data_IF_640158619177
#
_entry.id   IF_640158619177
#
_cell.length_a   1.000
_cell.length_b   1.000
_cell.length_c   1.000
_cell.angle_alpha   90.00
_cell.angle_beta   90.00
_cell.angle_gamma   90.00
#
_symmetry.space_group_name_H-M   'P 1'
#
loop_
_entity.id
_entity.type
_entity.pdbx_description
1 polymer ?
#
# COMPACT_ATOMS: atom_id res chain seq x y z
N UNK A 1 -5.43 9.26 7.19
CA UNK A 1 -4.56 10.58 7.75
C UNK A 1 -5.22 11.65 8.65
N UNK A 2 -6.39 11.59 8.46
CA UNK A 2 -7.31 13.23 9.13
C UNK A 2 -7.18 12.78 10.77
N UNK A 3 -7.55 11.55 11.39
CA UNK A 3 -7.48 10.75 12.25
C UNK A 3 -6.81 10.27 13.26
N UNK A 4 -5.08 10.67 12.56
CA UNK A 4 -3.61 9.88 13.36
C UNK A 4 -3.14 11.40 14.07
N UNK A 5 -2.68 11.30 14.84
CA UNK A 5 -2.39 12.62 15.66
C UNK A 5 -0.73 12.20 16.25
N UNK A 6 -0.02 12.58 14.39
CA UNK A 6 0.91 12.07 14.39
C UNK A 6 1.76 12.88 13.38
N UNK A 7 3.10 12.76 13.01
CA UNK A 7 3.71 13.26 11.56
C UNK A 7 3.33 12.19 10.75
N UNK A 8 2.46 13.10 9.74
CA UNK A 8 2.19 12.48 8.40
C UNK A 8 2.81 13.08 6.99
N UNK A 9 3.43 11.63 6.28
CA UNK A 9 3.89 12.38 5.22
C UNK A 9 2.97 11.30 4.32
N UNK A 10 3.08 11.64 3.16
CA UNK A 10 1.65 11.14 1.63
C UNK A 10 2.41 11.15 0.75
N UNK A 11 3.07 10.17 -0.33
CA UNK A 11 3.71 9.89 -1.35
C UNK A 11 2.77 9.28 -2.44
N UNK A 12 2.30 10.30 -3.15
CA UNK A 12 1.39 9.82 -4.46
C UNK A 12 1.86 9.51 -5.61
N UNK A 13 1.74 8.87 -6.01
CA UNK A 13 2.20 8.17 -7.40
C UNK A 13 1.49 8.12 -8.61
N UNK A 14 1.40 8.75 -9.48
CA UNK A 14 0.71 9.24 -11.19
C UNK A 14 1.60 8.52 -12.06
N UNK A 15 0.76 8.57 -13.17
CA UNK A 15 1.83 8.37 -14.10
C UNK A 15 1.77 9.76 -15.10
N UNK A 16 1.63 10.58 -14.76
CA UNK A 16 0.91 12.54 -15.27
C UNK A 16 0.93 13.15 -14.11
N UNK A 17 0.79 14.50 -14.90
CA UNK A 17 0.07 15.53 -13.96
C UNK A 17 -1.33 15.73 -13.52
N UNK A 18 -1.76 14.70 -13.78
CA UNK A 18 -3.33 14.31 -13.71
C UNK A 18 -3.32 13.90 -12.02
N UNK A 19 -2.67 14.99 -10.93
CA UNK A 19 -3.06 14.27 -9.26
C UNK A 19 -4.15 14.42 -8.80
N UNK A 20 -5.44 13.52 -8.88
CA UNK A 20 -6.31 13.46 -7.90
C UNK A 20 -5.67 13.31 -6.68
N UNK A 21 -6.72 13.77 -5.62
CA UNK A 21 -6.99 13.97 -4.29
C UNK A 21 -5.22 14.24 -3.98
N UNK A 22 -4.80 15.26 -4.53
CA UNK A 22 -3.41 16.14 -3.81
C UNK A 22 -3.73 17.02 -2.79
N UNK A 23 -4.41 17.85 -3.20
CA UNK A 23 -5.04 19.08 -2.32
C UNK A 23 -5.82 18.78 -1.11
N UNK A 24 -6.69 17.02 -1.10
CA UNK A 24 -7.25 16.59 0.16
C UNK A 24 -5.79 16.04 0.65
N UNK A 25 -4.94 16.04 0.51
CA UNK A 25 -4.01 14.85 1.14
C UNK A 25 -2.93 16.20 1.83
N UNK A 26 -2.64 17.40 0.74
CA UNK A 26 -1.91 19.08 1.36
C UNK A 26 -2.77 19.12 2.98
N UNK A 27 -3.99 18.93 2.84
CA UNK A 27 -4.65 19.78 4.14
C UNK A 27 -4.49 18.80 5.71
N UNK A 28 -3.36 17.64 5.65
CA UNK A 28 -3.58 16.54 6.68
C UNK A 28 -2.06 15.98 6.94
N UNK A 29 -1.14 16.15 5.63
CA UNK A 29 -0.14 15.43 5.44
C UNK A 29 1.02 16.47 4.54
N UNK A 30 2.08 15.98 5.28
CA UNK A 30 3.15 16.43 4.11
C UNK A 30 3.12 15.47 2.88
N UNK A 31 3.35 16.33 1.53
CA UNK A 31 2.59 15.55 0.53
C UNK A 31 4.11 15.53 -0.41
N UNK A 32 4.23 14.79 -1.08
CA UNK A 32 5.27 14.14 -2.33
C UNK A 32 4.79 13.64 -3.12
N UNK A 33 5.19 13.78 -4.34
CA UNK A 33 4.37 13.46 -5.68
C UNK A 33 5.93 12.88 -6.48
N UNK A 34 5.17 11.64 -6.82
CA UNK A 34 5.85 10.75 -8.28
C UNK A 34 5.45 10.61 -9.14
N UNK A 35 5.87 11.10 -10.66
CA UNK A 35 5.11 10.73 -11.37
C UNK A 35 6.25 10.09 -12.79
N UNK A 36 5.37 9.40 -13.53
CA UNK A 36 6.30 7.92 -14.09
C UNK A 36 6.70 8.77 -15.05
N UNK A 37 6.05 9.82 -15.87
CA UNK A 37 6.59 10.58 -17.08
C UNK A 37 7.72 11.94 -16.39
N UNK A 38 7.74 12.41 -15.15
CA UNK A 38 8.50 13.10 -14.75
C UNK A 38 7.70 14.98 -15.16
N UNK A 39 6.19 14.99 -15.38
CA UNK A 39 5.73 16.02 -15.39
C UNK A 39 5.63 16.67 -14.20
N UNK A 40 5.81 16.25 -12.83
CA UNK A 40 5.15 16.62 -11.13
C UNK A 40 6.15 16.24 -10.55
N UNK A 41 6.69 16.89 -9.52
CA UNK A 41 7.21 16.01 -8.39
C UNK A 41 9.03 15.17 -8.76
N UNK A 42 8.88 14.45 -7.87
CA UNK A 42 10.06 13.10 -8.87
C UNK A 42 9.53 12.11 -9.69
N UNK A 43 10.70 11.92 -10.67
CA UNK A 43 10.26 11.81 -12.00
C UNK A 43 10.52 10.30 -11.48
N UNK A 44 9.84 8.96 -11.49
CA UNK A 44 9.62 7.51 -11.89
C UNK A 44 8.19 7.07 -10.44
N UNK A 45 8.72 5.93 -10.03
CA UNK A 45 7.62 5.80 -8.84
C UNK A 45 7.97 6.11 -7.25
N UNK A 46 7.25 5.48 -6.44
CA UNK A 46 6.90 6.37 -5.27
C UNK A 46 7.80 6.26 -3.96
N UNK A 47 8.49 5.08 -4.17
CA UNK A 47 10.14 5.02 -3.73
C UNK A 47 11.43 5.24 -4.53
N UNK A 48 11.23 5.92 -5.53
CA UNK A 48 12.02 7.71 -5.79
C UNK A 48 11.57 8.83 -5.18
N UNK A 49 10.34 9.15 -5.22
CA UNK A 49 10.40 10.19 -4.15
C UNK A 49 10.27 10.16 -2.74
N UNK A 50 10.14 8.87 -2.10
CA UNK A 50 10.97 8.43 -0.71
C UNK A 50 12.78 8.88 -0.77
N UNK A 51 13.69 8.03 -1.48
CA UNK A 51 14.78 8.29 -1.40
C UNK A 51 15.50 10.02 -1.73
N UNK A 52 14.77 10.19 -2.91
CA UNK A 52 15.21 11.58 -3.27
C UNK A 52 14.50 12.75 -2.31
N UNK A 53 13.47 12.65 -1.54
CA UNK A 53 13.32 13.39 -0.11
C UNK A 53 13.68 13.03 0.83
N UNK A 54 14.62 11.98 1.09
CA UNK A 54 14.81 11.31 1.90
C UNK A 54 14.09 11.08 3.29
N UNK A 55 13.09 10.60 2.72
CA UNK A 55 11.74 10.40 3.80
C UNK A 55 12.09 9.34 4.63
N UNK A 56 11.35 9.31 5.97
CA UNK A 56 11.94 8.13 6.94
C UNK A 56 10.12 8.29 7.79
N UNK A 57 9.65 6.64 7.89
CA UNK A 57 8.98 6.41 8.48
C UNK A 57 8.97 5.72 9.60
N UNK A 58 8.43 5.49 10.84
CA UNK A 58 8.12 4.18 11.78
C UNK A 58 7.09 3.11 11.26
N UNK A 59 6.12 3.73 10.40
CA UNK A 59 4.84 2.94 9.94
C UNK A 59 4.48 3.42 8.54
N UNK A 60 4.22 2.38 7.65
CA UNK A 60 3.96 2.42 6.12
C UNK A 60 2.92 2.21 6.10
N UNK A 61 1.59 2.85 5.47
CA UNK A 61 0.60 2.46 4.76
C UNK A 61 0.50 2.22 3.03
N UNK A 62 0.15 1.28 2.46
CA UNK A 62 0.13 1.49 1.29
C UNK A 62 -0.86 0.72 0.42
N UNK A 63 -1.36 1.44 -0.50
CA UNK A 63 -2.11 0.79 -1.34
C UNK A 63 -2.03 1.19 -2.55
N UNK A 64 -2.35 0.16 -3.56
CA UNK A 64 -1.83 0.46 -5.45
C UNK A 64 -1.64 -0.84 -5.96
N UNK A 65 -1.10 -0.94 -7.11
CA UNK A 65 -0.69 -1.90 -8.02
C UNK A 65 -0.02 -2.70 -7.23
N UNK A 66 0.22 -4.24 -7.30
CA UNK A 66 0.93 -5.58 -6.60
C UNK A 66 2.39 -5.30 -6.50
N UNK A 67 3.18 -4.68 -8.27
CA UNK A 67 4.16 -4.56 -8.58
C UNK A 67 5.00 -3.36 -7.32
N UNK A 68 4.12 -2.15 -7.05
CA UNK A 68 4.54 -1.52 -6.28
C UNK A 68 4.21 -1.66 -4.62
N UNK A 69 3.15 -2.48 -4.55
CA UNK A 69 3.10 -3.01 -2.96
C UNK A 69 4.41 -4.09 -2.76
N UNK A 70 4.73 -4.72 -3.65
CA UNK A 70 5.78 -5.83 -3.66
C UNK A 70 7.01 -5.07 -3.37
N UNK A 71 7.52 -3.54 -4.15
CA UNK A 71 8.99 -2.97 -4.23
C UNK A 71 8.77 -2.46 -2.66
N UNK A 72 7.52 -2.05 -2.10
CA UNK A 72 7.68 -1.13 -0.45
C UNK A 72 7.83 -2.49 0.50
N UNK A 73 7.25 -3.26 0.22
CA UNK A 73 7.33 -4.50 1.01
C UNK A 73 8.94 -4.46 1.48
N UNK A 74 9.61 -5.36 0.25
CA UNK A 74 10.95 -4.90 -0.06
C UNK A 74 11.72 -4.13 0.73
N UNK A 75 11.14 -2.70 0.61
CA UNK A 75 11.60 -1.46 0.98
C UNK A 75 11.71 -1.66 2.67
N UNK A 76 10.12 -2.13 2.99
CA UNK A 76 9.91 -1.89 4.67
C UNK A 76 11.19 -2.87 5.32
N UNK A 77 10.54 -3.81 5.16
CA UNK A 77 11.55 -5.42 5.32
C UNK A 77 13.29 -5.12 5.71
N UNK A 78 13.48 -4.53 4.80
CA UNK A 78 15.10 -3.82 4.30
C UNK A 78 15.60 -3.10 5.53
N UNK A 79 14.36 -1.99 5.73
CA UNK A 79 14.52 -1.43 6.77
C UNK A 79 13.94 -1.55 7.47
N UNK A 80 13.95 -2.59 8.65
CA UNK A 80 12.84 -2.69 9.36
C UNK A 80 11.91 -2.09 9.95
N UNK A 81 10.56 -1.41 8.94
CA UNK A 81 9.91 -0.73 9.18
C UNK A 81 8.69 -1.31 8.93
N UNK A 82 7.61 -1.30 10.17
CA UNK A 82 6.31 -1.87 9.89
C UNK A 82 5.59 -1.45 8.87
N UNK A 83 4.93 -1.94 8.34
CA UNK A 83 4.33 -1.84 6.88
C UNK A 83 2.86 -2.67 6.69
N UNK A 84 1.71 -1.94 6.11
CA UNK A 84 0.56 -2.76 6.32
C UNK A 84 0.14 -2.16 4.96
N UNK A 85 -0.41 -3.21 3.87
CA UNK A 85 -1.03 -3.41 2.56
C UNK A 85 -2.61 -3.39 2.50
N UNK A 86 -2.82 -2.38 1.53
CA UNK A 86 -4.52 -2.62 1.59
C UNK A 86 -4.76 -3.05 0.50
N UNK A 87 -5.14 -4.75 -0.36
CA UNK A 87 -5.30 -5.15 -1.14
C UNK A 87 -6.53 -5.09 -1.59
N UNK A 88 -6.65 -5.10 -3.63
CA UNK A 88 -7.51 -5.39 -4.22
C UNK A 88 -8.01 -6.38 -4.65
N UNK A 89 -9.09 -7.21 -4.73
CA UNK A 89 -9.58 -8.49 -5.31
C UNK A 89 -10.77 -8.10 -5.66
N UNK A 90 -11.06 -9.25 -7.00
CA UNK A 90 -12.53 -9.26 -7.69
C UNK A 90 -13.14 -9.65 -6.01
N UNK A 91 -14.18 -9.44 -5.75
CA UNK A 91 -15.14 -9.77 -4.97
C UNK A 91 -16.80 -10.48 -5.41
N UNK A 92 -16.59 -11.40 -5.45
CA UNK A 92 -18.50 -12.15 -5.40
C UNK A 92 -19.27 -12.00 -4.33
N UNK A 93 -19.11 -12.51 -3.36
CA UNK A 93 -20.28 -12.78 -2.16
C UNK A 93 -19.77 -11.50 -1.32
N UNK A 94 -18.42 -10.98 -0.85
CA UNK A 94 -17.96 -9.88 0.14
C UNK A 94 -18.30 -10.66 1.60
N UNK A 95 -18.49 -11.84 1.98
CA UNK A 95 -18.73 -12.64 3.30
C UNK A 95 -17.91 -13.37 3.49
N UNK A 96 -16.81 -13.91 2.58
CA UNK A 96 -15.76 -14.74 3.03
C UNK A 96 -16.54 -16.22 2.40
N UNK A 97 -17.12 -16.65 1.44
CA UNK A 97 -17.95 -17.81 1.21
C UNK A 97 -16.88 -18.35 -0.06
N UNK A 98 -17.14 -17.43 -1.37
CA UNK A 98 -16.73 -17.92 -2.39
C UNK A 98 -15.74 -18.48 -2.63
N UNK A 99 -14.26 -17.92 -1.73
CA UNK A 99 -12.87 -18.04 -2.07
C UNK A 99 -12.30 -16.91 -3.30
N UNK A 100 -13.29 -16.22 -3.96
CA UNK A 100 -13.34 -15.04 -5.26
C UNK A 100 -11.94 -14.09 -5.22
N UNK A 101 -11.55 -14.03 -3.59
CA UNK A 101 -11.28 -12.85 -3.48
C UNK A 101 -9.64 -13.15 -2.25
N UNK A 102 -9.69 -14.06 -2.69
CA UNK A 102 -7.99 -14.60 -1.80
C UNK A 102 -7.11 -14.18 -2.40
N UNK A 103 -5.87 -14.03 -1.55
CA UNK A 103 -4.89 -13.58 -1.59
C UNK A 103 -4.11 -14.81 -1.27
N UNK A 104 -2.81 -14.55 -1.27
CA UNK A 104 -1.61 -16.07 -0.65
C UNK A 104 -1.30 -15.35 0.10
N UNK A 105 -1.03 -15.91 1.59
CA UNK A 105 -0.45 -15.72 2.84
C UNK A 105 0.59 -17.02 3.36
N UNK A 106 1.30 -16.37 4.09
CA UNK A 106 2.32 -16.80 4.64
C UNK A 106 2.10 -18.03 5.60
N UNK A 107 0.52 -17.97 6.21
CA UNK A 107 0.15 -18.67 7.09
C UNK A 107 -1.15 -19.65 6.72
N UNK A 108 -1.03 -20.84 6.91
CA UNK A 108 -2.67 -22.10 6.64
C UNK A 108 -4.13 -21.19 6.88
N UNK A 109 -4.81 -20.93 6.28
CA UNK A 109 -6.29 -20.73 6.90
C UNK A 109 -7.41 -21.69 7.19
N UNK A 110 -7.38 -21.46 8.62
CA UNK A 110 -7.77 -23.20 9.16
C UNK A 110 -9.09 -22.98 8.45
N UNK A 111 -9.99 -22.30 7.79
CA UNK A 111 -11.29 -22.72 7.15
C UNK A 111 -10.57 -23.46 5.71
N UNK A 112 -10.15 -22.90 4.79
CA UNK A 112 -9.59 -23.59 3.49
C UNK A 112 -8.29 -24.29 4.13
N UNK A 113 -7.54 -24.50 4.88
CA UNK A 113 -6.88 -25.03 5.18
C UNK A 113 -5.40 -25.20 4.24
N UNK A 114 -5.55 -24.12 3.70
CA UNK A 114 -4.18 -23.24 2.14
C UNK A 114 -3.58 -22.02 2.87
N UNK A 115 -2.63 -21.83 2.24
CA UNK A 115 -2.16 -20.39 2.75
C UNK A 115 -2.84 -19.40 1.79
N UNK A 116 -3.81 -18.91 2.32
CA UNK A 116 -4.82 -18.17 1.96
C UNK A 116 -5.44 -17.08 2.38
N UNK A 117 -5.91 -16.13 2.64
CA UNK A 117 -6.78 -15.01 2.94
C UNK A 117 -7.75 -14.26 2.07
N UNK A 118 -8.67 -14.31 2.76
CA UNK A 118 -9.91 -13.42 1.72
C UNK A 118 -10.08 -11.80 2.20
N UNK A 119 -9.62 -11.33 1.16
CA UNK A 119 -10.00 -10.17 1.47
C UNK A 119 -10.87 -9.38 1.55
N UNK A 120 -12.23 -10.01 1.64
CA UNK A 120 -13.33 -9.75 1.81
C UNK A 120 -13.68 -9.45 2.98
N UNK A 121 -13.19 -10.42 3.86
CA UNK A 121 -13.44 -11.12 5.13
C UNK A 121 -11.91 -10.55 6.55
N UNK A 122 -10.73 -11.40 5.41
CA UNK A 122 -9.62 -11.13 6.83
C UNK A 122 -8.76 -9.77 6.27
N UNK A 123 -9.33 -8.86 5.34
CA UNK A 123 -8.51 -7.55 5.25
C UNK A 123 -9.55 -6.62 5.29
N UNK A 124 -9.49 -5.94 4.36
CA UNK A 124 -8.38 -5.19 2.96
C UNK A 124 -6.96 -4.84 3.24
N UNK A 125 -7.02 -5.04 5.02
CA UNK A 125 -5.27 -4.62 5.05
C UNK A 125 -4.38 -5.80 5.89
N UNK A 126 -3.86 -5.92 5.70
CA UNK A 126 -2.76 -6.78 5.58
C UNK A 126 -1.62 -6.17 6.31
N UNK A 127 -0.59 -6.85 7.29
CA UNK A 127 0.86 -6.47 7.58
C UNK A 127 1.70 -7.39 6.25
N UNK A 128 2.35 -6.65 6.11
CA UNK A 128 3.43 -7.34 4.89
C UNK A 128 3.93 -8.47 4.95
N UNK A 129 4.07 -8.57 5.87
CA UNK A 129 4.62 -10.34 6.91
C UNK A 129 3.46 -11.85 6.62
N UNK A 130 2.09 -11.00 6.68
CA UNK A 130 1.04 -12.29 6.42
C UNK A 130 0.95 -12.15 5.09
N UNK A 131 1.18 -11.71 3.78
CA UNK A 131 0.67 -11.87 2.79
C UNK A 131 2.11 -12.13 1.78
N UNK A 132 1.99 -12.57 0.40
CA UNK A 132 2.74 -13.14 -0.56
C UNK A 132 1.84 -12.02 -1.95
N UNK A 133 3.19 -11.12 -2.05
CA UNK A 133 2.93 -10.39 -3.12
C UNK A 133 3.36 -9.91 -4.08
#
# INVERSE_FOLDING_TARGET
AKQLECKKQAVLGYRNSQMFLKDEFEQFADVYVATEDGSAGTKGNVLDAVRENNLTADVIFACGPTPMLRAIKEYAVSNNIACFVSLEEKMACGIGACLACVCQSTDIDDHSKVKNKRVCKEGPVFNVKEVEL
#
